data_IF_608442546162
#
_entry.id   IF_608442546162
#
_cell.length_a   1.000
_cell.length_b   1.000
_cell.length_c   1.000
_cell.angle_alpha   90.00
_cell.angle_beta   90.00
_cell.angle_gamma   90.00
#
_symmetry.space_group_name_H-M   'P 1'
#
loop_
_entity.id
_entity.type
_entity.pdbx_description
1 polymer ?
#
# COMPACT_ATOMS: atom_id res chain seq x y z
N UNK A 1 34.35 37.57 41.46
CA UNK A 1 34.39 37.32 40.52
C UNK A 1 33.36 36.91 39.61
N UNK A 2 32.62 37.46 38.97
CA UNK A 2 32.33 37.43 37.44
C UNK A 2 32.04 36.26 36.55
N UNK A 3 30.52 35.97 36.44
CA UNK A 3 29.64 36.40 35.82
C UNK A 3 29.96 35.57 34.64
N UNK A 4 28.58 34.78 33.90
CA UNK A 4 28.16 34.08 33.02
C UNK A 4 28.47 32.43 32.93
N UNK A 5 27.29 31.74 33.42
CA UNK A 5 26.94 30.33 32.19
C UNK A 5 25.17 30.42 32.47
N UNK A 6 24.91 31.27 32.24
CA UNK A 6 23.59 30.96 32.02
C UNK A 6 23.26 30.84 30.21
N UNK A 7 22.67 29.61 30.49
CA UNK A 7 22.08 29.30 28.79
C UNK A 7 22.58 27.82 28.32
N UNK A 8 22.41 27.01 28.91
CA UNK A 8 21.61 25.77 27.74
C UNK A 8 20.67 24.97 27.89
N UNK A 9 19.70 25.70 28.72
CA UNK A 9 18.21 25.28 28.36
C UNK A 9 17.71 26.02 26.84
N UNK A 10 18.27 24.96 25.81
CA UNK A 10 17.67 24.73 24.88
C UNK A 10 16.96 23.47 24.16
N UNK A 11 15.83 23.22 24.94
CA UNK A 11 15.01 21.73 24.67
C UNK A 11 15.07 21.66 23.55
N UNK A 12 15.04 20.12 22.93
CA UNK A 12 15.05 19.81 21.70
C UNK A 12 13.50 19.39 21.61
N UNK A 13 12.51 20.28 21.67
CA UNK A 13 11.49 19.74 21.26
C UNK A 13 11.15 19.37 19.84
N UNK A 14 11.77 18.21 19.59
CA UNK A 14 11.42 17.39 18.34
C UNK A 14 9.86 17.56 18.38
N UNK A 15 9.08 18.54 17.55
CA UNK A 15 7.97 18.52 16.86
C UNK A 15 8.00 17.72 16.09
N UNK A 16 7.67 16.54 15.82
CA UNK A 16 7.51 15.82 14.85
C UNK A 16 6.37 16.44 14.51
N UNK A 17 6.72 17.15 13.56
CA UNK A 17 5.61 17.57 11.96
C UNK A 17 5.16 16.26 11.96
N UNK A 18 3.55 16.16 12.59
CA UNK A 18 2.77 15.38 11.86
C UNK A 18 2.54 16.18 10.04
N UNK A 19 2.81 16.02 9.47
CA UNK A 19 3.02 15.87 8.11
C UNK A 19 1.38 15.68 7.90
N UNK A 20 0.66 16.81 7.30
CA UNK A 20 -0.75 17.05 7.38
C UNK A 20 -0.94 16.10 6.25
N UNK A 21 -1.28 14.73 6.64
CA UNK A 21 -2.19 13.74 5.29
C UNK A 21 -2.73 14.64 4.02
N UNK A 22 -2.21 14.63 3.33
CA UNK A 22 -2.79 15.19 2.53
C UNK A 22 -4.20 14.04 1.35
N UNK A 23 -4.74 13.21 2.70
CA UNK A 23 -5.91 12.57 2.55
C UNK A 23 -5.53 11.96 1.31
N UNK A 24 -4.53 11.50 0.78
CA UNK A 24 -3.66 10.66 -0.41
C UNK A 24 -3.68 9.60 0.08
N UNK A 25 -3.97 8.21 -0.46
CA UNK A 25 -3.75 6.67 0.20
C UNK A 25 -3.11 6.20 -1.15
N UNK A 26 -1.93 5.46 -1.02
CA UNK A 26 -1.51 4.95 -2.14
C UNK A 26 -1.35 3.19 -1.87
N UNK A 27 -1.66 2.31 -2.85
CA UNK A 27 -1.52 0.87 -2.88
C UNK A 27 -1.00 0.49 -3.85
N UNK A 28 -0.57 -0.95 -3.56
CA UNK A 28 -0.06 -1.73 -4.50
C UNK A 28 -0.55 -3.24 -4.09
N UNK A 29 -1.27 -4.07 -4.76
CA UNK A 29 -1.54 -5.73 -4.56
C UNK A 29 -0.20 -6.94 -4.84
N UNK A 30 -0.33 -7.73 -4.41
CA UNK A 30 0.81 -8.90 -4.64
C UNK A 30 -0.40 -10.45 -4.61
N UNK A 31 -0.03 -11.07 -5.44
CA UNK A 31 -0.35 -12.46 -5.79
C UNK A 31 0.54 -13.50 -5.60
N UNK A 32 0.21 -14.45 -5.14
CA UNK A 32 0.50 -16.18 -5.44
C UNK A 32 -0.54 -17.05 -5.05
N UNK A 33 0.00 -17.70 -5.85
CA UNK A 33 -1.01 -19.49 -6.29
C UNK A 33 -0.09 -20.46 -5.63
N UNK A 34 -0.92 -21.46 -4.71
CA UNK A 34 -0.20 -22.76 -4.62
C UNK A 34 0.15 -23.73 -5.50
N UNK A 35 -0.74 -23.19 -6.48
CA UNK A 35 -0.42 -24.22 -8.05
C UNK A 35 0.40 -23.78 -8.90
N UNK A 36 1.23 -22.72 -8.81
CA UNK A 36 2.26 -22.29 -9.57
C UNK A 36 3.62 -21.27 -8.84
N UNK A 37 4.00 -21.42 -9.66
CA UNK A 37 5.43 -20.60 -8.81
C UNK A 37 5.28 -18.64 -8.98
N UNK A 38 4.45 -18.58 -9.97
CA UNK A 38 3.97 -16.66 -10.65
C UNK A 38 3.72 -15.51 -9.67
N UNK A 39 4.78 -15.12 -9.19
CA UNK A 39 4.24 -14.01 -8.53
C UNK A 39 3.71 -12.81 -9.19
N UNK A 40 2.10 -12.69 -8.99
CA UNK A 40 1.82 -11.23 -9.35
C UNK A 40 2.18 -10.11 -8.65
N UNK A 41 2.71 -8.43 -9.06
CA UNK A 41 2.29 -7.56 -8.23
C UNK A 41 2.28 -6.38 -9.25
N UNK A 42 1.30 -5.48 -8.47
CA UNK A 42 0.92 -4.49 -9.57
C UNK A 42 1.38 -3.00 -9.53
N UNK A 43 1.27 -2.26 -9.78
CA UNK A 43 2.26 -1.08 -9.87
C UNK A 43 1.74 -0.41 -8.48
N UNK A 44 2.55 0.56 -7.97
CA UNK A 44 2.34 1.70 -6.78
C UNK A 44 1.63 2.42 -7.45
N UNK A 45 0.01 2.68 -6.97
CA UNK A 45 -0.69 3.90 -7.68
C UNK A 45 -1.35 4.44 -6.13
N UNK A 46 -2.15 5.56 -6.89
CA UNK A 46 -3.02 6.35 -5.46
C UNK A 46 -4.62 5.82 -6.05
N UNK A 47 -4.84 5.78 -4.52
CA UNK A 47 -6.20 5.13 -4.28
C UNK A 47 -7.22 6.28 -3.92
N UNK A 48 -7.77 6.81 -4.97
CA UNK A 48 -8.37 7.93 -5.48
C UNK A 48 -10.17 7.92 -4.66
N UNK A 49 -10.48 8.43 -3.47
CA UNK A 49 -11.75 8.66 -2.59
C UNK A 49 -11.54 7.31 -1.76
N UNK A 50 -10.55 6.67 -1.03
CA UNK A 50 -10.05 5.77 -0.15
C UNK A 50 -10.06 6.91 1.09
N UNK A 51 -10.58 5.68 1.88
CA UNK A 51 -10.14 6.49 3.49
C UNK A 51 -9.94 5.43 4.66
N UNK A 52 -9.24 6.26 5.40
CA UNK A 52 -8.89 5.50 6.80
C UNK A 52 -9.78 5.33 7.76
N UNK A 53 -9.89 3.69 8.51
CA UNK A 53 -10.73 3.94 9.62
C UNK A 53 -10.13 5.07 10.73
N UNK A 54 -11.18 5.93 11.22
CA UNK A 54 -10.16 7.39 12.10
C UNK A 54 -9.60 6.66 13.24
N UNK A 55 -9.97 5.32 14.05
CA UNK A 55 -10.12 4.72 14.79
C UNK A 55 -8.46 3.86 14.97
N UNK A 56 -8.93 3.07 13.71
CA UNK A 56 -7.38 1.83 13.48
C UNK A 56 -6.24 1.97 11.97
N UNK A 57 -7.03 3.11 11.68
CA UNK A 57 -5.99 2.62 10.55
C UNK A 57 -6.05 2.56 9.52
N UNK A 58 -7.06 1.60 9.60
CA UNK A 58 -7.06 0.35 8.76
C UNK A 58 -7.85 1.18 7.15
N UNK A 59 -7.23 0.91 6.40
CA UNK A 59 -7.36 0.94 5.24
C UNK A 59 -9.19 0.54 4.71
N UNK A 60 -10.42 1.13 4.92
CA UNK A 60 -11.60 1.12 4.38
C UNK A 60 -11.65 0.39 3.16
N UNK A 61 -13.03 -1.01 3.06
CA UNK A 61 -13.24 -1.71 2.30
C UNK A 61 -11.65 -2.38 1.82
N UNK A 62 -10.44 -3.01 2.71
CA UNK A 62 -9.57 -3.65 2.65
C UNK A 62 -9.59 -5.00 1.99
N UNK A 63 -11.09 -5.37 2.14
CA UNK A 63 -11.29 -7.07 1.65
C UNK A 63 -11.87 -6.90 0.18
N UNK A 64 -12.62 -5.61 -0.12
CA UNK A 64 -13.34 -5.73 -1.42
C UNK A 64 -11.96 -4.89 -2.16
N UNK A 65 -11.02 -4.45 -2.49
CA UNK A 65 -9.77 -4.27 -2.99
C UNK A 65 -9.06 -5.23 -2.82
N UNK A 66 -8.47 -6.33 -1.88
CA UNK A 66 -8.33 -7.59 -2.40
C UNK A 66 -8.78 -8.86 -2.91
N UNK A 67 -10.17 -8.50 -2.85
CA UNK A 67 -10.94 -9.33 -4.11
C UNK A 67 -11.03 -9.04 -5.48
N UNK A 68 -10.73 -8.21 -5.77
CA UNK A 68 -10.96 -7.30 -6.97
C UNK A 68 -9.83 -7.50 -7.54
N UNK A 69 -8.38 -7.59 -6.97
CA UNK A 69 -7.10 -7.72 -7.11
C UNK A 69 -7.08 -9.58 -7.70
N UNK A 70 -7.65 -10.07 -7.16
CA UNK A 70 -7.94 -11.39 -7.09
C UNK A 70 -8.67 -12.09 -8.15
N UNK A 71 -9.92 -11.37 -8.18
CA UNK A 71 -10.63 -11.76 -9.39
C UNK A 71 -10.47 -11.09 -11.01
N UNK A 72 -9.21 -9.91 -11.18
CA UNK A 72 -8.90 -9.36 -12.35
C UNK A 72 -7.74 -10.63 -12.51
N UNK A 73 -6.42 -10.66 -11.65
CA UNK A 73 -6.11 -12.18 -11.79
C UNK A 73 -6.36 -13.58 -11.82
N UNK A 74 -7.82 -14.38 -10.95
CA UNK A 74 -8.59 -15.37 -11.74
C UNK A 74 -8.84 -15.03 -13.64
N UNK A 75 -9.23 -13.82 -13.62
CA UNK A 75 -9.93 -13.67 -14.81
C UNK A 75 -8.98 -13.91 -15.83
N UNK A 76 -8.09 -13.50 -16.17
CA UNK A 76 -6.82 -13.26 -17.37
C UNK A 76 -5.71 -14.10 -17.25
N UNK A 77 -5.21 -14.87 -16.06
CA UNK A 77 -4.15 -15.81 -15.74
C UNK A 77 -4.51 -17.12 -15.29
N UNK A 78 -4.53 -17.49 -13.70
CA UNK A 78 -4.53 -18.24 -13.16
C UNK A 78 -5.56 -18.25 -11.90
N UNK A 79 -6.15 -19.68 -12.10
CA UNK A 79 -7.55 -19.53 -10.69
C UNK A 79 -6.55 -19.77 -9.45
N UNK A 80 -7.66 -19.69 -7.65
CA UNK A 80 -6.70 -20.03 -6.75
C UNK A 80 -6.13 -19.17 -6.16
N UNK A 81 -5.83 -17.80 -6.55
CA UNK A 81 -4.99 -17.11 -6.12
C UNK A 81 -4.99 -16.02 -4.78
N UNK A 82 -4.03 -16.63 -3.82
CA UNK A 82 -3.62 -15.90 -2.88
C UNK A 82 -3.77 -14.23 -2.96
N UNK A 83 -4.27 -13.39 -2.92
CA UNK A 83 -3.81 -11.76 -2.73
C UNK A 83 -4.10 -11.29 -1.62
N UNK A 84 -2.69 -10.05 -1.56
CA UNK A 84 -2.75 -9.60 -0.41
C UNK A 84 -2.43 -7.68 -1.22
N UNK A 85 -3.06 -6.70 -0.29
CA UNK A 85 -2.64 -5.37 -0.47
C UNK A 85 -2.20 -4.70 0.16
N UNK A 86 -1.68 -3.49 0.34
CA UNK A 86 -0.06 -2.84 1.12
C UNK A 86 -0.92 -1.60 0.52
N UNK A 87 -1.10 -0.75 1.60
CA UNK A 87 -1.16 0.93 1.47
C UNK A 87 -0.55 1.34 2.24
N UNK A 88 0.19 2.65 2.38
CA UNK A 88 0.41 3.37 3.03
C UNK A 88 -0.12 5.57 2.89
N UNK A 89 -0.11 6.10 3.19
CA UNK A 89 -0.40 7.56 3.15
C UNK A 89 0.77 8.28 2.88
N UNK A 90 2.13 7.89 3.30
CA UNK A 90 3.61 8.59 2.54
C UNK A 90 3.71 7.22 1.07
N UNK A 91 3.94 7.29 0.07
CA UNK A 91 3.81 7.01 -1.25
C UNK A 91 5.43 7.00 -1.28
N UNK A 92 6.35 7.29 -0.38
CA UNK A 92 7.94 6.94 -0.49
C UNK A 92 7.89 5.71 0.23
N UNK A 93 7.14 5.56 1.42
CA UNK A 93 7.35 4.49 2.34
C UNK A 93 6.91 3.24 1.55
N UNK A 94 5.77 3.00 0.68
CA UNK A 94 4.91 2.07 0.32
C UNK A 94 6.38 1.69 -0.98
N UNK A 95 6.64 2.74 -1.85
CA UNK A 95 7.50 2.68 -2.67
C UNK A 95 9.09 1.73 -2.37
N UNK A 96 9.22 2.13 -1.02
CA UNK A 96 10.37 1.58 -0.32
C UNK A 96 10.03 0.10 -0.46
N UNK A 97 8.86 -0.19 0.05
CA UNK A 97 8.11 -1.71 0.45
C UNK A 97 8.19 -2.47 -0.83
N UNK A 98 7.74 -1.82 -1.30
CA UNK A 98 7.56 -2.57 -3.23
C UNK A 98 8.44 -2.83 -3.66
N UNK A 99 9.51 -1.98 -4.08
CA UNK A 99 11.05 -2.75 -4.08
C UNK A 99 11.81 -3.53 -3.73
N UNK A 100 12.00 -3.30 -1.53
CA UNK A 100 12.20 -4.48 -1.22
C UNK A 100 11.73 -5.73 -1.55
N UNK A 101 10.24 -6.24 -1.61
CA UNK A 101 9.73 -7.42 -1.74
C UNK A 101 10.14 -7.64 -3.22
N UNK A 102 9.98 -7.16 -4.36
CA UNK A 102 10.36 -7.45 -5.79
C UNK A 102 11.88 -7.98 -6.00
N UNK A 103 12.58 -7.02 -4.92
CA UNK A 103 13.97 -7.09 -5.32
C UNK A 103 14.25 -8.48 -4.22
N UNK A 104 13.28 -9.25 -3.07
CA UNK A 104 13.33 -10.07 -3.03
C UNK A 104 12.76 -11.49 -3.51
N UNK A 105 12.02 -11.30 -4.12
CA UNK A 105 11.40 -12.18 -5.11
C UNK A 105 12.30 -12.47 -6.40
N UNK A 106 12.58 -10.96 -6.90
CA UNK A 106 13.74 -11.48 -7.72
C UNK A 106 15.01 -12.06 -7.59
N UNK A 107 15.74 -12.64 -6.32
CA UNK A 107 16.83 -12.56 -6.14
C UNK A 107 16.11 -14.39 -5.17
N UNK A 108 15.47 -14.61 -4.71
CA UNK A 108 14.99 -15.88 -4.06
C UNK A 108 14.39 -17.04 -4.60
N UNK A 109 13.66 -16.46 -6.19
CA UNK A 109 12.74 -16.90 -6.84
C UNK A 109 12.68 -16.06 -7.96
N UNK A 110 13.80 -16.43 -8.80
CA UNK A 110 14.49 -15.56 -10.39
C UNK A 110 13.65 -16.01 -11.69
N UNK A 111 12.71 -15.00 -12.26
CA UNK A 111 11.88 -15.13 -13.44
C UNK A 111 10.42 -15.65 -12.89
N UNK A 112 10.36 -15.32 -11.34
CA UNK A 112 8.84 -16.06 -11.59
C UNK A 112 7.92 -14.73 -11.26
N UNK A 113 8.80 -13.50 -11.19
CA UNK A 113 7.89 -12.09 -10.86
C UNK A 113 7.28 -11.35 -12.01
N UNK A 114 5.90 -10.98 -11.95
CA UNK A 114 5.13 -10.43 -13.16
C UNK A 114 4.39 -9.16 -12.61
N UNK A 115 4.73 -8.14 -13.58
CA UNK A 115 4.56 -6.94 -12.86
C UNK A 115 3.17 -6.44 -13.47
N UNK A 116 2.27 -6.24 -13.17
CA UNK A 116 0.59 -5.84 -13.35
C UNK A 116 0.89 -3.81 -13.47
N UNK A 117 0.79 -3.48 -14.51
CA UNK A 117 1.57 -2.14 -14.77
C UNK A 117 -0.46 -1.68 -14.40
N UNK A 118 -0.09 -0.12 -14.34
CA UNK A 118 -1.26 1.24 -13.88
C UNK A 118 -1.76 0.82 -15.06
N UNK A 119 -1.69 0.55 -16.53
CA UNK A 119 -2.65 0.75 -17.64
C UNK A 119 -3.30 -0.69 -17.98
N UNK A 120 -2.99 -1.87 -17.21
CA UNK A 120 -3.53 -3.27 -17.14
C UNK A 120 -5.10 -3.16 -15.83
N UNK A 121 -4.08 -2.63 -14.36
CA UNK A 121 -5.15 -3.12 -13.49
C UNK A 121 -5.38 -1.33 -12.88
N UNK A 122 -6.43 -0.85 -12.47
CA UNK A 122 -6.06 0.36 -11.39
C UNK A 122 -7.41 -0.15 -10.55
N UNK A 123 -7.21 -0.28 -8.97
CA UNK A 123 -7.78 -0.40 -7.60
C UNK A 123 -9.15 0.77 -7.86
N UNK A 124 -10.27 0.27 -7.31
CA UNK A 124 -11.28 1.53 -7.43
C UNK A 124 -12.49 1.18 -6.13
N UNK A 125 -12.67 2.30 -5.95
CA UNK A 125 -13.67 2.53 -4.19
C UNK A 125 -15.04 1.62 -4.42
N UNK A 126 -15.14 0.67 -4.06
CA UNK A 126 -16.80 -0.03 -3.82
C UNK A 126 -17.99 0.91 -4.03
N UNK A 127 -18.26 0.96 -4.94
CA UNK A 127 -20.10 1.82 -5.12
C UNK A 127 -20.91 0.92 -4.28
N UNK A 128 -21.19 1.59 -3.55
CA UNK A 128 -22.48 0.96 -2.75
C UNK A 128 -23.78 1.71 -3.47
N UNK A 129 -24.14 0.41 -4.04
CA UNK A 129 -25.93 1.03 -4.78
C UNK A 129 -26.69 0.93 -3.06
N UNK A 130 -27.01 2.03 -2.77
CA UNK A 130 -28.14 2.13 -1.93
C UNK A 130 -29.29 1.19 -2.36
N UNK A 131 -29.31 0.11 -1.69
CA UNK A 131 -30.89 -0.62 -1.87
C UNK A 131 -31.44 0.11 -0.86
N UNK A 132 -32.58 1.32 -1.51
CA UNK A 132 -33.44 1.79 -0.78
C UNK A 132 -34.58 0.47 -0.18
N UNK A 133 -34.91 -0.18 1.01
CA UNK A 133 -36.02 -0.63 1.26
C UNK A 133 -36.56 0.48 2.25
#
# INVERSE_FOLDING_TARGET
MKRIFLGFIAMLMAVAMQAKDDGRIYVFGISTSFNDSIVYISAVQDLQGASLQKKTGFLEYRSSYTAEFQQYLESKYQSNQTCAIFFATDRNKLEKKYLKLRKRINKEHPGTLKEISASDFQFSVPVFQKTEE
#
